data_IF_510706218495
#
_entry.id   IF_510706218495
#
_cell.length_a   1.000
_cell.length_b   1.000
_cell.length_c   1.000
_cell.angle_alpha   90.00
_cell.angle_beta   90.00
_cell.angle_gamma   90.00
#
_symmetry.space_group_name_H-M   'P 1'
#
loop_
_entity.id
_entity.type
_entity.pdbx_description
1 polymer ?
#
# COMPACT_ATOMS: atom_id res chain seq x y z
N UNK A 1 -6.59 28.31 -27.78
CA UNK A 1 -6.36 27.02 -27.92
C UNK A 1 -6.11 26.22 -27.01
N UNK A 2 -6.63 25.44 -25.86
CA UNK A 2 -6.72 25.12 -24.96
C UNK A 2 -6.18 23.65 -25.25
N UNK A 3 -4.97 22.92 -24.70
CA UNK A 3 -4.79 21.96 -24.91
C UNK A 3 -5.08 21.08 -24.01
N UNK A 4 -6.15 20.08 -23.99
CA UNK A 4 -6.28 19.38 -23.16
C UNK A 4 -5.42 18.46 -22.83
N UNK A 5 -4.50 17.82 -21.71
CA UNK A 5 -3.68 17.20 -21.54
C UNK A 5 -4.39 16.39 -20.79
N UNK A 6 -4.26 15.02 -21.73
CA UNK A 6 -4.95 13.68 -21.14
C UNK A 6 -4.11 12.96 -20.33
N UNK A 7 -4.17 13.07 -19.27
CA UNK A 7 -3.41 12.62 -18.07
C UNK A 7 -3.90 11.63 -17.62
N UNK A 8 -3.74 10.24 -17.97
CA UNK A 8 -4.07 8.29 -18.29
C UNK A 8 -2.78 8.07 -16.94
N UNK A 9 -3.54 8.45 -15.75
CA UNK A 9 -2.83 7.75 -14.54
C UNK A 9 -3.30 6.42 -14.70
N UNK A 10 -2.51 5.22 -14.89
CA UNK A 10 -2.54 3.75 -14.91
C UNK A 10 -1.79 3.37 -13.68
N UNK A 11 -2.51 3.31 -12.82
CA UNK A 11 -2.35 2.42 -11.31
C UNK A 11 -2.22 1.00 -11.54
N UNK A 12 -0.93 0.57 -11.86
CA UNK A 12 -0.77 -1.20 -11.54
C UNK A 12 -0.46 -1.80 -10.52
N UNK A 13 -0.91 -2.14 -9.80
CA UNK A 13 -0.48 -3.22 -8.41
C UNK A 13 0.47 -4.13 -8.78
N UNK A 14 1.59 -4.22 -7.88
CA UNK A 14 2.74 -4.90 -7.99
C UNK A 14 1.89 -5.83 -6.63
N UNK A 15 2.21 -7.35 -6.86
CA UNK A 15 1.69 -8.32 -5.65
C UNK A 15 2.15 -8.09 -4.77
N UNK A 16 1.11 -7.99 -3.50
CA UNK A 16 1.40 -7.65 -2.04
C UNK A 16 2.18 -8.65 -1.72
N UNK A 17 3.36 -8.14 -1.24
CA UNK A 17 4.27 -9.25 -0.62
C UNK A 17 3.79 -9.33 0.92
N UNK A 18 3.24 -10.19 1.43
CA UNK A 18 3.36 -10.54 3.33
C UNK A 18 4.18 -10.57 4.01
N UNK A 19 4.40 -9.39 4.86
CA UNK A 19 5.36 -8.65 5.35
C UNK A 19 6.21 -9.53 6.94
N UNK A 20 4.68 -9.83 7.83
CA UNK A 20 4.26 -10.20 8.83
C UNK A 20 3.00 -10.61 8.79
N UNK A 21 2.72 -12.02 9.61
CA UNK A 21 1.61 -12.29 10.28
C UNK A 21 1.91 -13.04 11.69
N UNK A 22 0.37 -13.02 12.56
CA UNK A 22 0.19 -13.23 13.84
C UNK A 22 -0.93 -13.48 13.85
N UNK A 23 -1.17 -14.70 15.01
CA UNK A 23 -2.22 -14.83 15.67
C UNK A 23 -2.37 -14.11 17.26
N UNK A 24 -3.75 -14.08 17.24
CA UNK A 24 -4.03 -13.05 18.44
C UNK A 24 -5.42 -14.15 18.50
N UNK A 25 -5.80 -14.23 20.10
CA UNK A 25 -6.54 -15.27 20.47
C UNK A 25 -6.94 -13.83 21.46
N UNK A 26 -8.60 -13.48 21.64
CA UNK A 26 -9.11 -12.74 21.80
C UNK A 26 -10.73 -13.29 22.73
N UNK A 27 -10.68 -13.15 23.97
CA UNK A 27 -12.47 -13.98 24.52
C UNK A 27 -12.23 -15.72 23.57
N UNK A 28 -13.12 -15.60 22.98
CA UNK A 28 -13.35 -16.72 22.94
C UNK A 28 -12.90 -17.31 21.83
N UNK A 29 -12.48 -16.12 20.52
CA UNK A 29 -12.20 -16.23 19.09
C UNK A 29 -10.52 -15.94 19.26
N UNK A 30 -10.32 -16.93 17.75
CA UNK A 30 -9.11 -16.78 17.52
C UNK A 30 -9.12 -15.95 16.14
N UNK A 31 -8.27 -14.94 15.88
CA UNK A 31 -8.03 -14.06 14.80
C UNK A 31 -6.67 -14.44 14.43
N UNK A 32 -6.40 -14.01 12.64
CA UNK A 32 -5.25 -13.97 12.08
C UNK A 32 -5.28 -12.64 11.49
N UNK A 33 -4.18 -11.98 11.83
CA UNK A 33 -3.59 -10.28 11.31
C UNK A 33 -2.51 -10.87 10.26
N UNK A 34 -2.85 -10.48 9.48
CA UNK A 34 -1.46 -10.56 8.17
C UNK A 34 -1.39 -8.73 7.65
N UNK A 35 -0.01 -8.97 7.15
CA UNK A 35 0.56 -7.33 7.03
C UNK A 35 1.51 -7.79 6.15
N UNK A 36 0.86 -7.18 4.96
CA UNK A 36 1.59 -6.49 3.78
C UNK A 36 2.04 -5.44 2.97
N UNK A 37 3.19 -5.53 2.76
CA UNK A 37 3.81 -4.27 1.79
C UNK A 37 3.02 -4.03 0.78
N UNK A 38 2.40 -2.67 0.14
CA UNK A 38 1.92 -3.14 -1.15
C UNK A 38 2.52 -1.18 -1.75
N UNK A 39 3.34 -1.45 -2.87
CA UNK A 39 3.49 -0.60 -3.24
C UNK A 39 2.23 0.01 -4.64
N UNK A 40 2.39 1.22 -4.55
CA UNK A 40 1.45 2.37 -5.98
C UNK A 40 2.39 2.69 -6.44
N UNK A 41 2.44 2.37 -7.56
CA UNK A 41 3.20 3.42 -8.82
C UNK A 41 2.22 4.69 -9.85
N UNK A 42 2.78 5.66 -9.70
CA UNK A 42 1.72 6.23 -10.27
C UNK A 42 3.27 6.89 -11.58
N UNK A 43 2.99 6.52 -13.20
CA UNK A 43 3.71 6.97 -14.08
C UNK A 43 3.22 8.83 -14.72
N UNK A 44 3.48 9.42 -15.16
CA UNK A 44 3.66 10.41 -16.14
C UNK A 44 4.64 10.93 -17.51
N UNK A 45 3.59 10.12 -18.22
CA UNK A 45 4.79 10.79 -19.48
C UNK A 45 4.72 12.23 -20.04
N UNK A 46 5.94 12.97 -19.89
CA UNK A 46 5.64 14.24 -20.33
C UNK A 46 6.44 14.44 -21.52
N UNK A 47 5.72 14.99 -22.78
CA UNK A 47 6.08 15.50 -24.21
C UNK A 47 6.66 16.44 -24.04
N UNK A 48 7.89 16.35 -25.03
CA UNK A 48 8.82 17.69 -24.96
C UNK A 48 7.96 18.74 -25.56
N UNK A 49 8.17 20.21 -24.98
CA UNK A 49 7.56 21.17 -25.30
C UNK A 49 7.36 21.52 -26.66
N UNK A 50 8.76 21.70 -27.55
CA UNK A 50 8.35 21.42 -28.90
C UNK A 50 9.34 20.28 -29.16
N UNK A 51 8.24 20.18 -30.77
CA UNK A 51 8.56 18.99 -31.41
C UNK A 51 9.53 19.48 -32.53
N UNK A 52 10.78 19.37 -32.10
CA UNK A 52 11.59 19.89 -33.01
C UNK A 52 12.23 18.30 -33.01
N UNK A 53 12.92 18.60 -34.46
CA UNK A 53 13.46 16.65 -34.67
C UNK A 53 14.60 16.15 -33.98
N UNK A 54 14.13 15.20 -32.71
CA UNK A 54 15.00 15.00 -31.88
C UNK A 54 14.80 14.77 -30.20
N UNK A 55 13.22 15.38 -30.18
CA UNK A 55 13.17 15.65 -28.82
C UNK A 55 12.35 14.31 -28.20
N UNK A 56 12.68 14.23 -27.13
CA UNK A 56 12.71 12.69 -26.55
C UNK A 56 11.43 12.92 -25.06
N UNK A 57 10.77 12.23 -24.85
CA UNK A 57 9.80 11.92 -23.93
C UNK A 57 10.24 12.04 -22.88
N UNK A 58 9.69 12.43 -21.03
CA UNK A 58 10.67 12.11 -20.11
C UNK A 58 9.47 11.46 -18.90
N UNK A 59 9.65 10.04 -19.17
CA UNK A 59 8.95 9.60 -17.86
C UNK A 59 9.37 9.67 -16.35
N UNK A 60 8.46 10.76 -15.64
CA UNK A 60 7.89 10.76 -14.31
C UNK A 60 7.47 9.94 -13.65
N UNK A 61 8.14 9.71 -12.51
CA UNK A 61 7.36 8.70 -11.82
C UNK A 61 7.56 8.57 -9.96
N UNK A 62 6.04 8.51 -9.43
CA UNK A 62 6.55 8.65 -7.96
C UNK A 62 5.79 6.52 -7.58
N UNK A 63 6.24 6.41 -6.35
CA UNK A 63 5.85 5.03 -5.82
C UNK A 63 5.45 5.64 -4.47
N UNK A 64 4.61 4.95 -3.94
CA UNK A 64 3.88 5.44 -2.46
C UNK A 64 3.58 3.57 -2.29
N UNK A 65 4.35 3.72 -1.03
CA UNK A 65 4.38 2.22 -0.30
C UNK A 65 3.70 2.44 1.28
N UNK A 66 3.02 1.56 1.46
CA UNK A 66 1.93 1.62 2.32
C UNK A 66 2.27 0.15 3.06
N UNK A 67 2.35 -0.24 4.69
CA UNK A 67 1.76 -1.53 5.19
C UNK A 67 0.15 -1.53 5.56
N UNK A 68 0.03 -2.31 4.90
CA UNK A 68 -1.99 -3.36 5.01
C UNK A 68 -1.61 -3.76 6.06
N UNK A 69 -2.84 -3.76 7.04
CA UNK A 69 -3.33 -5.34 7.63
C UNK A 69 -4.37 -5.64 7.13
N UNK A 70 -5.07 -6.79 7.00
CA UNK A 70 -5.98 -7.26 6.71
C UNK A 70 -5.91 -8.67 8.06
N UNK A 71 -7.32 -9.07 8.51
CA UNK A 71 -7.36 -9.65 9.46
C UNK A 71 -8.58 -10.93 9.23
N UNK A 72 -8.67 -12.13 9.83
CA UNK A 72 -9.68 -13.08 9.61
C UNK A 72 -9.88 -13.66 10.85
N UNK A 73 -10.81 -14.10 11.09
CA UNK A 73 -11.17 -14.96 11.78
C UNK A 73 -11.77 -16.57 11.28
N UNK A 74 -11.37 -17.73 11.91
CA UNK A 74 -12.03 -18.71 11.50
C UNK A 74 -11.79 -18.96 9.97
N UNK A 75 -10.95 -18.05 9.75
CA UNK A 75 -10.75 -18.25 7.75
C UNK A 75 -11.19 -17.51 7.14
N UNK A 76 -12.26 -16.63 7.80
CA UNK A 76 -13.17 -15.81 6.84
C UNK A 76 -12.57 -14.32 7.23
N UNK A 77 -12.58 -13.06 6.05
CA UNK A 77 -12.06 -12.17 5.99
C UNK A 77 -12.72 -11.21 7.28
N UNK A 78 -12.40 -10.52 7.57
CA UNK A 78 -13.28 -9.41 8.90
C UNK A 78 -12.99 -7.99 8.47
N UNK A 79 -13.48 -7.55 7.66
CA UNK A 79 -13.03 -6.24 6.85
C UNK A 79 -12.94 -5.13 7.65
N UNK A 80 -13.83 -5.04 9.12
CA UNK A 80 -13.85 -4.07 9.92
C UNK A 80 -12.34 -3.73 10.47
N UNK A 81 -11.48 -4.35 10.68
CA UNK A 81 -10.24 -4.58 11.20
C UNK A 81 -9.41 -4.28 10.25
N UNK A 82 -9.41 -4.17 8.32
CA UNK A 82 -8.47 -4.19 7.56
C UNK A 82 -8.37 -2.56 7.22
N UNK A 83 -7.26 -2.21 7.05
CA UNK A 83 -6.67 -0.61 6.74
C UNK A 83 -5.27 -0.78 6.55
N UNK A 84 -4.89 0.45 5.84
CA UNK A 84 -3.45 0.82 5.87
C UNK A 84 -3.21 1.34 7.59
N UNK A 85 -2.07 0.81 7.82
CA UNK A 85 -0.96 1.24 8.73
C UNK A 85 -0.44 2.09 8.87
N UNK A 86 0.83 2.22 7.78
CA UNK A 86 1.98 3.10 7.92
C UNK A 86 2.28 3.35 6.40
N UNK A 87 2.53 4.36 5.89
CA UNK A 87 2.67 5.23 4.96
C UNK A 87 4.16 5.63 5.00
N UNK A 88 5.14 4.72 3.95
CA UNK A 88 6.71 5.58 3.92
C UNK A 88 6.56 6.94 3.06
N UNK A 89 7.80 7.07 3.19
CA UNK A 89 8.25 8.43 2.18
C UNK A 89 8.24 7.61 1.33
N UNK A 90 7.53 8.93 0.32
CA UNK A 90 7.39 8.68 -1.14
C UNK A 90 8.75 8.17 -1.97
N UNK A 91 9.01 6.86 -3.05
CA UNK A 91 10.11 7.46 -3.84
C UNK A 91 9.56 8.19 -5.20
N UNK A 92 10.63 9.01 -5.80
CA UNK A 92 10.27 9.07 -7.34
C UNK A 92 11.83 9.36 -7.79
N UNK A 93 11.17 9.70 -9.36
CA UNK A 93 12.26 9.85 -10.05
C UNK A 93 12.05 10.27 -11.96
N UNK A 94 12.74 10.16 -12.73
CA UNK A 94 12.21 10.57 -13.85
C UNK A 94 13.76 9.61 -15.01
N UNK A 95 12.76 9.14 -15.84
CA UNK A 95 13.94 8.74 -16.90
C UNK A 95 13.64 9.16 -18.52
N UNK A 96 14.51 9.10 -19.27
CA UNK A 96 14.53 9.75 -20.75
C UNK A 96 13.72 8.95 -21.40
N UNK A 97 13.19 8.83 -22.59
CA UNK A 97 12.25 8.19 -23.04
C UNK A 97 10.62 8.08 -22.55
N UNK A 98 10.10 7.09 -22.90
CA UNK A 98 8.52 6.62 -22.46
C UNK A 98 8.34 5.87 -20.83
N UNK A 99 7.54 5.79 -20.56
CA UNK A 99 7.17 5.07 -19.18
C UNK A 99 7.19 4.14 -19.53
N UNK A 100 6.66 3.34 -20.60
CA UNK A 100 6.57 1.81 -21.34
C UNK A 100 7.81 1.11 -21.24
N UNK A 101 8.76 2.18 -21.89
CA UNK A 101 10.62 1.88 -21.90
C UNK A 101 11.19 1.69 -20.58
N UNK A 102 10.79 2.61 -19.32
CA UNK A 102 11.62 2.65 -18.33
C UNK A 102 10.82 1.66 -17.47
N UNK A 103 9.73 1.17 -17.64
CA UNK A 103 8.93 0.39 -16.85
C UNK A 103 10.12 -0.81 -15.80
N UNK A 104 10.46 -1.95 -16.37
CA UNK A 104 11.55 -2.41 -15.47
C UNK A 104 12.29 -1.76 -15.02
N UNK A 105 13.00 -1.25 -15.58
CA UNK A 105 13.37 -0.15 -14.33
C UNK A 105 12.94 0.59 -12.96
N UNK A 106 11.87 1.38 -13.14
CA UNK A 106 10.86 1.61 -12.17
C UNK A 106 10.57 0.09 -11.44
N UNK A 107 9.73 -0.47 -11.76
CA UNK A 107 9.59 -1.46 -11.28
C UNK A 107 10.18 -2.70 -9.74
N UNK A 108 12.02 -2.50 -10.74
CA UNK A 108 12.99 -3.08 -9.75
C UNK A 108 13.83 -1.64 -8.93
N UNK A 109 13.36 -0.66 -8.96
CA UNK A 109 14.04 0.78 -8.03
C UNK A 109 12.46 0.58 -6.92
N UNK A 110 11.23 -0.18 -6.90
CA UNK A 110 10.03 -0.22 -5.85
C UNK A 110 10.43 -1.22 -5.23
N UNK A 111 11.03 -2.42 -5.77
CA UNK A 111 11.11 -3.79 -4.81
C UNK A 111 12.25 -3.94 -4.50
N UNK A 112 12.81 -2.63 -4.81
CA UNK A 112 14.92 -2.83 -3.98
C UNK A 112 13.74 -1.76 -2.91
N UNK A 113 13.21 -0.55 -2.92
CA UNK A 113 12.97 0.43 -2.11
C UNK A 113 12.26 -0.61 -1.04
N UNK A 114 11.14 -1.26 -1.36
CA UNK A 114 10.03 -2.24 -0.44
C UNK A 114 10.93 -3.16 0.58
N UNK A 115 12.38 -3.62 -0.04
CA UNK A 115 13.23 -4.98 0.31
C UNK A 115 14.14 -3.85 1.88
N UNK A 116 14.17 -2.49 1.60
CA UNK A 116 15.11 -1.75 1.93
C UNK A 116 14.46 -1.17 3.34
N UNK A 117 12.76 -1.07 3.00
CA UNK A 117 11.90 -1.05 4.35
C UNK A 117 11.42 -2.09 4.98
N UNK A 118 11.97 -3.60 4.76
CA UNK A 118 11.31 -4.86 5.28
C UNK A 118 11.11 -4.70 7.04
N UNK A 119 12.38 -4.71 6.85
CA UNK A 119 13.02 -4.33 8.91
C UNK A 119 11.72 -3.20 9.79
N UNK A 120 11.94 -2.22 8.63
CA UNK A 120 10.76 -0.91 9.25
C UNK A 120 9.68 -1.55 9.54
N UNK A 121 8.78 -1.97 8.15
CA UNK A 121 7.76 -2.48 7.97
C UNK A 121 6.80 -3.92 9.13
N UNK A 122 8.21 -4.77 8.89
CA UNK A 122 7.61 -5.72 9.95
C UNK A 122 7.82 -5.17 11.82
N UNK A 123 8.95 -4.25 12.35
CA UNK A 123 8.77 -3.28 13.75
C UNK A 123 7.31 -2.89 13.48
N UNK A 124 6.50 -2.04 12.43
CA UNK A 124 5.61 -1.13 12.43
C UNK A 124 3.96 -2.57 12.53
N UNK A 125 4.55 -3.49 11.68
CA UNK A 125 3.49 -4.85 12.03
C UNK A 125 3.16 -5.18 13.70
N UNK A 126 4.87 -5.55 14.50
CA UNK A 126 4.52 -6.03 15.78
C UNK A 126 4.06 -4.88 16.41
N UNK A 127 4.45 -3.79 16.20
CA UNK A 127 3.59 -2.35 17.42
C UNK A 127 1.74 -2.57 17.14
N UNK A 128 1.74 -2.46 15.80
CA UNK A 128 0.22 -2.62 15.96
C UNK A 128 -0.83 -3.94 16.29
N UNK A 129 -0.22 -4.66 16.65
CA UNK A 129 -0.88 -5.80 17.61
C UNK A 129 -1.55 -5.16 18.76
N UNK A 130 -1.19 -4.19 19.42
CA UNK A 130 -1.73 -3.50 20.55
C UNK A 130 -2.67 -2.76 20.39
N UNK A 131 -2.82 -2.11 19.56
CA UNK A 131 -3.80 -1.29 18.18
C UNK A 131 -5.15 -2.59 18.26
N UNK A 132 -4.52 -3.45 17.38
CA UNK A 132 -5.69 -4.87 17.02
C UNK A 132 -6.20 -5.05 18.34
N UNK A 133 -5.71 -5.04 19.10
CA UNK A 133 -6.11 -5.87 20.54
C UNK A 133 -7.38 -4.68 20.87
N UNK A 134 -6.81 -3.48 20.86
CA UNK A 134 -8.08 -2.40 21.75
C UNK A 134 -9.02 -2.45 20.85
N UNK A 135 -8.57 -2.59 19.40
CA UNK A 135 -9.99 -2.26 18.59
C UNK A 135 -10.97 -3.85 18.71
N UNK A 136 -10.31 -4.90 18.70
CA UNK A 136 -11.19 -6.38 19.42
C UNK A 136 -12.37 -5.78 21.02
N UNK A 137 -11.41 -4.96 21.71
CA UNK A 137 -12.05 -4.90 23.11
C UNK A 137 -13.06 -3.73 22.50
N UNK A 138 -13.04 -2.49 21.96
CA UNK A 138 -14.14 -1.74 21.58
C UNK A 138 -14.71 -2.58 20.76
N UNK A 139 -15.07 -3.50 20.13
CA UNK A 139 -16.39 -4.08 19.20
C UNK A 139 -17.05 -4.90 20.36
N UNK A 140 -16.12 -5.50 21.08
CA UNK A 140 -16.67 -6.28 21.92
C UNK A 140 -17.66 -5.62 23.01
N UNK A 141 -16.88 -4.57 24.01
CA UNK A 141 -17.95 -3.48 24.22
C UNK A 141 -18.89 -3.14 24.27
N UNK A 142 -19.01 -2.77 22.54
CA UNK A 142 -20.42 -2.18 21.87
C UNK A 142 -21.29 -3.21 21.52
N UNK A 143 -21.01 -4.91 21.50
CA UNK A 143 -21.90 -5.95 21.54
C UNK A 143 -22.49 -6.20 22.52
N UNK A 144 -21.89 -6.27 23.70
CA UNK A 144 -21.85 -6.18 25.14
C UNK A 144 -22.82 -5.03 25.44
N UNK A 145 -23.14 -3.70 25.31
CA UNK A 145 -23.51 -2.47 25.98
C UNK A 145 -25.19 -2.71 25.31
N UNK A 146 -25.17 -2.86 23.78
CA UNK A 146 -26.26 -3.12 23.25
C UNK A 146 -27.01 -4.31 23.83
N UNK A 147 -26.82 -5.40 24.34
CA UNK A 147 -27.76 -6.52 24.83
C UNK A 147 -28.00 -6.29 25.83
N UNK A 148 -27.65 -5.16 26.28
CA UNK A 148 -28.18 -4.36 28.30
C UNK A 148 -29.65 -3.28 28.07
N UNK A 149 -29.67 -2.70 26.77
CA UNK A 149 -30.48 -1.47 26.54
C UNK A 149 -32.09 -1.83 26.06
N UNK A 150 -31.63 -2.93 25.39
CA UNK A 150 -33.24 -3.90 25.14
C UNK A 150 -34.19 -3.86 25.93
#
# INVERSE_FOLDING_TARGET
MFLILASSVAALAVAPSTIHSTDIIHGAQAYTASYQAQPTISLREVEPRFANRGAIPVCRWQADVSVNRAVAAQGQAVPAFGKAIHRFTPLSGSYAGTCTAARHQIDAQVARHVADRSAEAVAVAQQDRAVLVNELDGVHALTKGAVKGG
#
